data_IF_565323134720
#
_entry.id   IF_565323134720
#
_cell.length_a   1.000
_cell.length_b   1.000
_cell.length_c   1.000
_cell.angle_alpha   90.00
_cell.angle_beta   90.00
_cell.angle_gamma   90.00
#
_symmetry.space_group_name_H-M   'P 1'
#
loop_
_entity.id
_entity.type
_entity.pdbx_description
1 polymer ?
#
# COMPACT_ATOMS: atom_id res chain seq x y z
N UNK A 1 -20.26 -9.47 -3.90
CA UNK A 1 -19.17 -8.20 -3.69
C UNK A 1 -18.15 -8.20 -4.65
N UNK A 2 -17.76 -7.05 -5.24
CA UNK A 2 -17.34 -7.50 -6.61
C UNK A 2 -15.66 -6.37 -6.30
N UNK A 3 -14.95 -6.65 -7.50
CA UNK A 3 -13.62 -6.02 -7.20
C UNK A 3 -13.35 -4.90 -7.70
N UNK A 4 -12.55 -4.06 -7.33
CA UNK A 4 -12.21 -2.68 -8.06
C UNK A 4 -12.37 -2.82 -9.23
N UNK A 5 -12.93 -2.06 -9.90
CA UNK A 5 -13.78 -2.15 -11.49
C UNK A 5 -13.87 0.15 -11.43
N UNK A 6 -13.34 0.29 -12.56
CA UNK A 6 -13.13 2.19 -12.72
C UNK A 6 -14.38 2.44 -13.33
N UNK A 7 -14.86 1.47 -14.12
CA UNK A 7 -16.04 2.04 -14.86
C UNK A 7 -17.56 2.27 -13.33
N UNK A 8 -17.80 1.36 -12.38
CA UNK A 8 -18.17 1.41 -11.41
C UNK A 8 -18.01 2.21 -10.45
N UNK A 9 -16.94 2.77 -10.11
CA UNK A 9 -16.33 3.48 -9.68
C UNK A 9 -16.92 4.94 -9.65
N UNK A 10 -16.88 5.11 -11.40
CA UNK A 10 -17.07 6.61 -11.56
C UNK A 10 -18.39 6.48 -11.50
N UNK A 11 -19.09 5.62 -11.45
CA UNK A 11 -20.58 5.60 -11.27
C UNK A 11 -21.38 6.14 -10.02
N UNK A 12 -20.52 5.99 -9.35
CA UNK A 12 -20.61 6.55 -7.72
C UNK A 12 -19.89 5.37 -6.81
N UNK A 13 -19.92 4.27 -7.00
CA UNK A 13 -19.32 2.90 -6.29
C UNK A 13 -18.01 3.09 -5.32
N UNK A 14 -18.61 3.96 -5.00
CA UNK A 14 -17.03 4.35 -4.51
C UNK A 14 -16.43 3.16 -3.13
N UNK A 15 -17.37 2.50 -2.29
CA UNK A 15 -16.95 1.31 -1.64
C UNK A 15 -15.92 0.57 -2.41
N UNK A 16 -15.84 0.68 -3.77
CA UNK A 16 -14.82 -0.36 -4.63
C UNK A 16 -13.47 -0.13 -4.07
N UNK A 17 -13.69 1.40 -3.62
CA UNK A 17 -11.77 1.52 -3.46
C UNK A 17 -11.72 0.99 -2.11
N UNK A 18 -12.03 0.39 -0.88
CA UNK A 18 -12.28 0.23 0.07
C UNK A 18 -12.30 -1.41 0.59
N UNK A 19 -13.62 -1.84 0.12
CA UNK A 19 -13.88 -3.26 0.38
C UNK A 19 -13.27 -4.04 -0.19
N UNK A 20 -12.35 -4.25 -1.66
CA UNK A 20 -11.57 -5.32 -2.06
C UNK A 20 -10.49 -5.74 -1.35
N UNK A 21 -9.89 -5.23 -0.51
CA UNK A 21 -8.85 -5.45 0.62
C UNK A 21 -9.69 -6.88 1.48
N UNK A 22 -10.77 -7.19 1.45
CA UNK A 22 -11.73 -8.06 1.91
C UNK A 22 -11.93 -9.20 1.28
N UNK A 23 -11.48 -9.05 -0.16
CA UNK A 23 -12.12 -10.04 -1.47
C UNK A 23 -10.88 -11.25 -1.25
N UNK A 24 -10.41 -12.53 -1.68
CA UNK A 24 -9.65 -12.81 -2.29
C UNK A 24 -9.90 -13.66 -3.36
N UNK A 25 -8.86 -13.86 -4.39
CA UNK A 25 -9.00 -14.69 -5.45
C UNK A 25 -9.16 -16.46 -5.22
N UNK A 26 -8.31 -16.74 -4.14
CA UNK A 26 -8.96 -18.52 -4.11
C UNK A 26 -7.31 -18.32 -2.84
N UNK A 27 -7.87 -19.88 -1.74
CA UNK A 27 -7.39 -20.00 -0.79
C UNK A 27 -6.07 -19.44 -0.29
N UNK A 28 -5.43 -19.81 -1.57
CA UNK A 28 -3.92 -19.76 -1.25
C UNK A 28 -3.47 -17.97 -1.24
N UNK A 29 -4.45 -17.01 -1.94
CA UNK A 29 -4.10 -16.02 -1.87
C UNK A 29 -4.61 -15.05 -0.20
N UNK A 30 -5.55 -15.85 0.03
CA UNK A 30 -6.07 -15.20 1.50
C UNK A 30 -4.74 -15.85 2.64
N UNK A 31 -4.32 -17.07 2.57
CA UNK A 31 -3.45 -17.80 3.50
C UNK A 31 -2.02 -16.72 3.50
N UNK A 32 -1.72 -15.76 2.48
CA UNK A 32 -0.30 -15.53 2.07
C UNK A 32 -0.90 -14.18 2.70
N UNK A 33 -1.61 -13.64 2.16
CA UNK A 33 -2.14 -12.50 2.58
C UNK A 33 -2.08 -12.35 4.22
N UNK A 34 -3.28 -13.07 4.87
CA UNK A 34 -3.11 -13.25 6.24
C UNK A 34 -1.81 -13.51 7.06
N UNK A 35 -0.75 -14.69 6.39
CA UNK A 35 0.23 -14.54 6.80
C UNK A 35 1.63 -13.36 7.13
N UNK A 36 1.55 -12.80 5.84
CA UNK A 36 1.87 -11.53 5.71
C UNK A 36 1.33 -10.37 6.66
N UNK A 37 0.60 -10.13 6.90
CA UNK A 37 -0.15 -8.69 7.58
C UNK A 37 -0.19 -9.17 9.12
N UNK A 38 -0.31 -10.35 9.19
CA UNK A 38 0.03 -11.22 10.62
C UNK A 38 1.84 -10.70 11.10
N UNK A 39 2.24 -11.35 10.47
CA UNK A 39 4.14 -10.79 10.74
C UNK A 39 4.34 -9.39 10.73
N UNK A 40 4.11 -8.69 9.69
CA UNK A 40 4.75 -7.35 9.98
C UNK A 40 3.58 -6.72 11.07
N UNK A 41 1.94 -6.25 10.54
CA UNK A 41 1.21 -5.63 11.14
C UNK A 41 1.09 -6.12 13.13
N UNK A 42 1.56 -7.36 12.80
CA UNK A 42 1.82 -6.94 15.14
C UNK A 42 2.84 -6.25 15.19
N UNK A 43 4.00 -5.93 14.34
CA UNK A 43 4.89 -5.52 14.80
C UNK A 43 4.72 -4.17 14.71
N UNK A 44 4.13 -3.38 13.43
CA UNK A 44 3.58 -2.05 13.40
C UNK A 44 2.71 -1.29 14.63
N UNK A 45 1.63 -2.51 14.88
CA UNK A 45 0.57 -2.14 15.90
C UNK A 45 1.60 -2.49 17.54
N UNK A 46 1.90 -3.44 16.99
CA UNK A 46 2.89 -2.87 19.29
C UNK A 46 3.79 -1.68 18.98
N UNK A 47 4.20 -1.42 17.56
CA UNK A 47 5.21 0.18 17.88
C UNK A 47 4.05 1.38 17.86
N UNK A 48 2.85 1.62 17.07
CA UNK A 48 2.69 2.64 16.53
C UNK A 48 0.86 2.20 17.39
N UNK A 49 0.70 1.92 18.21
CA UNK A 49 -0.87 1.24 18.47
C UNK A 49 -1.53 0.64 17.41
N UNK A 50 -2.72 0.29 18.03
CA UNK A 50 -3.77 -0.57 16.92
C UNK A 50 -4.63 0.81 15.86
N UNK A 51 -4.73 1.78 16.32
CA UNK A 51 -5.33 2.81 15.59
C UNK A 51 -4.26 3.12 14.68
N UNK A 52 -3.24 3.49 14.63
CA UNK A 52 -2.40 4.10 14.32
C UNK A 52 -2.11 2.99 12.65
N UNK A 53 -1.70 1.62 13.43
CA UNK A 53 -1.67 0.35 12.61
C UNK A 53 -2.91 0.12 11.39
N UNK A 54 -4.34 0.46 12.11
CA UNK A 54 -5.35 0.30 11.36
C UNK A 54 -5.71 1.32 9.92
N UNK A 55 -4.76 2.65 10.45
CA UNK A 55 -4.68 3.62 9.49
C UNK A 55 -4.03 3.29 8.17
N UNK A 56 -2.62 2.48 8.47
CA UNK A 56 -1.84 2.37 7.57
C UNK A 56 -2.29 1.32 6.98
N UNK A 57 -3.00 0.29 7.15
CA UNK A 57 -3.96 -0.80 6.45
C UNK A 57 -5.12 -0.34 5.88
N UNK A 58 -5.81 0.20 6.09
CA UNK A 58 -7.07 1.01 5.48
C UNK A 58 -6.82 2.36 4.48
N UNK A 59 -5.74 3.07 4.75
CA UNK A 59 -5.39 3.76 3.93
C UNK A 59 -4.79 3.45 2.41
N UNK A 60 -3.59 2.21 3.35
CA UNK A 60 -2.65 1.88 2.16
C UNK A 60 -3.57 0.65 0.84
N UNK A 61 -4.82 0.63 1.64
CA UNK A 61 -5.45 -0.46 0.90
C UNK A 61 -5.96 0.23 -0.16
N UNK A 62 -6.47 1.51 0.10
CA UNK A 62 -7.65 2.44 -0.32
C UNK A 62 -6.77 3.13 -1.76
N UNK A 63 -5.61 3.85 -1.15
CA UNK A 63 -4.98 4.32 -2.00
C UNK A 63 -4.19 3.46 -3.06
N UNK A 64 -3.92 2.09 -2.51
CA UNK A 64 -3.65 1.39 -3.93
C UNK A 64 -4.22 1.29 -4.90
N UNK A 65 -5.61 0.99 -4.00
CA UNK A 65 -6.90 0.62 -4.90
C UNK A 65 -7.12 1.73 -6.09
N UNK A 66 -6.94 3.13 -5.65
CA UNK A 66 -7.35 4.10 -6.39
C UNK A 66 -6.24 4.21 -7.27
N UNK A 67 -4.64 3.72 -7.25
CA UNK A 67 -3.77 4.20 -8.14
C UNK A 67 -4.13 3.18 -9.04
N UNK A 68 -4.66 1.89 -8.72
CA UNK A 68 -4.88 0.74 -9.70
C UNK A 68 -5.87 1.69 -10.92
N UNK A 69 -6.84 2.20 -10.35
CA UNK A 69 -8.21 2.51 -10.73
C UNK A 69 -7.42 3.48 -11.71
N UNK A 70 -6.29 4.32 -11.83
CA UNK A 70 -6.22 5.49 -12.61
C UNK A 70 -5.17 5.02 -13.47
N UNK A 71 -3.96 4.56 -13.44
CA UNK A 71 -3.07 3.83 -14.11
C UNK A 71 -3.48 2.48 -14.72
N UNK A 72 -4.02 1.41 -14.20
CA UNK A 72 -4.92 0.48 -14.97
C UNK A 72 -5.91 0.40 -14.68
N UNK A 73 -7.14 0.56 -15.50
CA UNK A 73 -8.30 0.89 -15.53
C UNK A 73 -9.18 -0.38 -15.15
N UNK A 74 -8.60 -1.23 -16.27
CA UNK A 74 -8.78 -2.58 -16.57
C UNK A 74 -8.38 -3.84 -15.98
N UNK A 75 -7.81 -3.24 -14.61
CA UNK A 75 -6.84 -4.33 -13.61
C UNK A 75 -7.88 -4.80 -13.04
N UNK A 76 -8.55 -6.22 -13.13
CA UNK A 76 -9.54 -6.31 -11.77
C UNK A 76 -8.40 -6.96 -10.47
N UNK A 77 -8.40 -6.25 -9.35
CA UNK A 77 -8.14 -6.37 -8.26
C UNK A 77 -8.95 -6.68 -7.41
N UNK A 78 -8.69 -7.70 -6.16
CA UNK A 78 -8.70 -7.88 -5.09
C UNK A 78 -8.17 -8.23 -4.19
N UNK A 79 -8.07 -8.54 -2.66
CA UNK A 79 -7.02 -8.89 -1.98
C UNK A 79 -6.00 -7.82 -1.01
N UNK A 80 -6.52 -8.56 0.29
CA UNK A 80 -5.78 -7.47 1.11
C UNK A 80 -4.29 -6.82 1.00
N UNK A 81 -3.66 -7.81 -0.05
CA UNK A 81 -2.18 -7.44 -0.97
C UNK A 81 -1.71 -5.69 -1.02
N UNK A 82 -2.67 -5.13 -1.69
CA UNK A 82 -2.69 -3.51 -1.23
C UNK A 82 -1.86 -3.26 -0.01
N UNK A 83 -3.17 -3.24 1.00
CA UNK A 83 -2.71 -3.10 2.17
C UNK A 83 -1.55 -3.55 2.84
N UNK A 84 -0.73 -4.80 2.87
CA UNK A 84 0.09 -5.15 3.12
C UNK A 84 1.53 -4.72 2.24
N UNK A 85 1.55 -4.34 1.09
CA UNK A 85 2.25 -3.71 0.80
C UNK A 85 2.82 -1.99 1.24
N UNK A 86 1.87 -1.61 1.89
CA UNK A 86 1.60 -0.44 3.14
C UNK A 86 2.06 -0.72 4.00
N UNK A 87 2.03 -2.00 5.18
CA UNK A 87 2.77 -2.13 5.85
C UNK A 87 4.60 -2.72 5.57
N UNK A 88 4.90 -2.83 4.34
CA UNK A 88 5.98 -2.91 3.98
C UNK A 88 6.73 -1.72 3.88
N UNK A 89 6.35 -0.71 2.71
CA UNK A 89 6.29 0.44 2.86
C UNK A 89 7.00 1.19 4.35
N UNK A 90 5.87 1.06 5.56
CA UNK A 90 5.99 1.34 6.53
C UNK A 90 7.25 0.98 7.41
N UNK A 91 7.34 -0.08 7.37
CA UNK A 91 8.69 -1.45 7.57
C UNK A 91 10.12 -0.89 7.23
N UNK A 92 10.15 -0.40 5.85
CA UNK A 92 11.34 -0.15 5.16
C UNK A 92 11.79 1.47 5.71
N UNK A 93 10.77 1.88 5.49
CA UNK A 93 10.98 3.68 5.92
C UNK A 93 11.24 3.54 7.62
N UNK A 94 10.81 2.82 7.93
CA UNK A 94 10.96 2.59 9.42
C UNK A 94 12.22 2.42 9.87
N UNK A 95 12.91 0.84 9.29
CA UNK A 95 14.33 0.97 9.33
C UNK A 95 15.04 2.52 8.97
N UNK A 96 14.97 2.81 7.59
CA UNK A 96 16.08 4.18 7.40
C UNK A 96 15.59 5.22 8.49
N UNK A 97 14.81 5.46 8.69
CA UNK A 97 14.22 6.90 9.85
C UNK A 97 14.87 6.24 11.29
N UNK A 98 14.94 5.42 11.71
CA UNK A 98 15.23 4.85 13.20
C UNK A 98 16.15 3.82 12.91
N UNK A 99 17.41 3.62 11.85
CA UNK A 99 18.08 2.84 11.95
C UNK A 99 19.14 2.71 13.08
N UNK A 100 19.75 4.18 13.10
CA UNK A 100 20.84 3.98 14.55
C UNK A 100 20.19 3.15 15.87
N UNK A 101 18.40 4.34 16.24
CA UNK A 101 18.23 3.40 17.14
C UNK A 101 17.62 1.92 17.29
N UNK A 102 17.85 1.25 16.06
CA UNK A 102 17.45 -0.29 16.09
C UNK A 102 18.24 -1.28 16.73
N UNK A 103 17.94 -2.18 17.68
CA UNK A 103 18.83 -2.91 18.07
C UNK A 103 19.24 -3.90 16.88
N UNK A 104 20.17 -4.67 16.84
CA UNK A 104 20.79 -5.51 16.15
C UNK A 104 19.74 -6.75 15.70
N UNK A 105 19.08 -7.11 16.47
CA UNK A 105 17.66 -8.45 16.49
C UNK A 105 16.69 -7.57 15.59
N UNK A 106 16.37 -6.57 16.45
CA UNK A 106 15.33 -5.39 15.38
C UNK A 106 15.91 -5.51 13.98
N UNK A 107 17.22 -5.27 13.47
CA UNK A 107 17.57 -5.01 12.20
C UNK A 107 17.24 -5.95 11.13
N UNK A 108 17.78 -7.32 11.81
CA UNK A 108 18.10 -8.51 11.14
C UNK A 108 17.06 -8.86 11.05
N UNK A 109 15.72 -8.82 11.97
CA UNK A 109 14.38 -9.20 11.62
C UNK A 109 13.80 -8.19 10.58
N UNK A 110 13.66 -7.18 10.65
CA UNK A 110 13.35 -6.27 9.52
C UNK A 110 13.92 -6.58 8.06
N UNK A 111 15.30 -7.09 8.37
CA UNK A 111 15.91 -7.35 6.79
C UNK A 111 15.52 -8.66 6.02
N UNK A 112 15.40 -10.00 7.26
CA UNK A 112 14.78 -11.26 6.85
C UNK A 112 13.42 -10.79 6.14
N UNK A 113 12.40 -10.23 7.00
CA UNK A 113 10.99 -9.92 6.56
C UNK A 113 10.90 -9.01 4.97
N UNK A 114 11.95 -8.12 4.79
CA UNK A 114 11.85 -7.81 3.43
C UNK A 114 12.45 -8.28 2.62
N UNK A 115 13.42 -9.59 2.75
CA UNK A 115 13.66 -10.27 1.96
C UNK A 115 12.81 -11.42 1.36
N UNK A 116 12.06 -11.89 2.35
CA UNK A 116 10.99 -13.07 2.17
C UNK A 116 9.82 -11.67 1.50
N UNK A 117 9.47 -10.75 1.86
CA UNK A 117 8.82 -9.99 1.33
C UNK A 117 9.05 -10.36 -0.73
N UNK A 118 10.36 -9.58 -0.77
CA UNK A 118 10.89 -9.20 -1.94
C UNK A 118 11.17 -10.56 -2.72
N UNK A 119 11.03 -12.20 -2.23
CA UNK A 119 11.10 -13.50 -2.99
C UNK A 119 9.65 -13.34 -3.53
N UNK A 120 8.82 -12.96 -2.47
CA UNK A 120 7.52 -13.81 -2.23
C UNK A 120 6.95 -12.82 -3.71
N UNK A 121 7.91 -11.28 -3.71
CA UNK A 121 6.93 -10.20 -4.89
C UNK A 121 7.64 -10.99 -6.21
N UNK A 122 8.89 -11.49 -6.12
CA UNK A 122 9.34 -11.68 -7.38
C UNK A 122 8.49 -12.81 -8.25
N UNK A 123 8.34 -14.22 -7.44
CA UNK A 123 7.49 -15.02 -7.79
C UNK A 123 6.80 -15.23 -8.38
N UNK A 124 5.26 -13.84 -7.51
CA UNK A 124 4.09 -13.85 -8.06
C UNK A 124 4.18 -12.60 -9.19
N UNK A 125 4.82 -11.60 -9.05
CA UNK A 125 5.00 -10.66 -10.34
C UNK A 125 5.32 -11.23 -11.37
N UNK A 126 5.48 -12.27 -11.89
CA UNK A 126 5.53 -12.85 -13.27
C UNK A 126 4.22 -12.86 -13.78
N UNK A 127 2.79 -13.08 -12.84
CA UNK A 127 1.74 -13.35 -13.30
C UNK A 127 0.99 -12.01 -13.83
N UNK A 128 0.29 -11.92 -15.17
CA UNK A 128 -0.25 -10.56 -15.81
C UNK A 128 -1.74 -10.48 -14.78
N UNK A 129 -2.07 -11.10 -13.52
CA UNK A 129 -3.40 -10.95 -12.93
C UNK A 129 -2.74 -10.15 -11.59
N UNK A 130 -1.48 -9.64 -11.77
CA UNK A 130 -0.83 -8.91 -10.31
C UNK A 130 -1.10 -7.48 -10.57
N UNK A 131 -1.30 -6.90 -9.66
CA UNK A 131 -1.99 -5.21 -9.56
C UNK A 131 -0.33 -4.61 -8.94
N UNK A 132 0.09 -4.59 -9.92
CA UNK A 132 1.56 -3.34 -9.70
C UNK A 132 1.42 -2.06 -9.28
N UNK A 133 0.73 -1.57 -9.79
CA UNK A 133 -0.15 -0.10 -9.54
C UNK A 133 -0.50 0.00 -8.37
N UNK A 134 -1.42 -0.61 -7.82
CA UNK A 134 -2.22 -1.03 -6.21
C UNK A 134 -1.08 -1.46 -5.08
N UNK A 135 -0.02 -2.49 -5.40
CA UNK A 135 1.56 -2.60 -4.31
C UNK A 135 1.83 -1.10 -4.62
N UNK A 136 2.01 -0.54 -5.93
CA UNK A 136 3.21 0.77 -5.28
C UNK A 136 2.33 1.77 -4.46
N UNK A 137 0.72 1.78 -4.88
CA UNK A 137 0.43 2.85 -4.56
C UNK A 137 0.07 2.52 -2.81
N UNK A 138 -0.39 1.36 -2.44
CA UNK A 138 -0.09 1.11 -1.12
C UNK A 138 1.08 1.14 -0.61
N UNK A 139 2.10 0.73 -1.11
CA UNK A 139 3.29 1.16 -0.26
C UNK A 139 4.01 2.27 -0.01
N UNK A 140 3.47 3.43 -1.03
CA UNK A 140 4.06 4.65 -1.00
C UNK A 140 2.80 5.38 -0.02
N UNK A 141 1.78 4.59 0.84
CA UNK A 141 0.38 5.32 1.76
C UNK A 141 1.35 4.85 2.70
N UNK A 142 1.87 3.89 3.62
CA UNK A 142 2.54 3.14 4.47
C UNK A 142 3.63 3.97 4.67
N UNK A 143 4.67 4.17 3.40
CA UNK A 143 5.80 4.69 3.81
C UNK A 143 5.84 6.09 4.47
N UNK A 144 4.41 6.70 3.63
CA UNK A 144 4.12 8.19 3.67
C UNK A 144 3.88 8.41 5.86
N UNK A 145 3.10 7.24 5.53
CA UNK A 145 2.07 7.34 7.10
C UNK A 145 3.67 7.10 8.31
N UNK A 146 4.17 6.23 7.77
CA UNK A 146 5.57 5.76 8.50
C UNK A 146 6.30 7.01 8.94
N UNK A 147 6.71 8.23 8.20
CA UNK A 147 7.66 9.63 8.00
C UNK A 147 6.23 10.09 9.33
N UNK A 148 5.18 10.29 8.79
CA UNK A 148 3.89 11.54 9.39
C UNK A 148 3.99 10.78 11.01
N UNK A 149 4.10 10.02 11.13
CA UNK A 149 4.33 9.03 12.45
C UNK A 149 5.53 9.39 13.26
N UNK A 150 6.62 8.93 12.62
CA UNK A 150 7.70 9.63 13.23
C UNK A 150 8.56 10.85 13.12
N UNK A 151 7.40 11.61 12.55
CA UNK A 151 8.05 13.00 12.21
C UNK A 151 8.61 14.15 13.51
N UNK A 152 8.65 13.59 14.74
CA UNK A 152 9.18 14.10 16.07
C UNK A 152 9.83 13.85 16.19
N UNK A 153 10.68 12.23 15.99
CA UNK A 153 12.28 11.82 16.19
C UNK A 153 13.04 12.54 15.70
N UNK A 154 13.40 13.72 16.02
CA UNK A 154 14.79 14.29 16.18
C UNK A 154 15.24 14.18 14.84
N UNK A 155 14.45 14.69 13.39
CA UNK A 155 15.07 14.12 12.22
C UNK A 155 16.41 15.17 11.84
N UNK A 156 17.47 14.34 10.80
CA UNK A 156 18.29 15.14 10.64
C UNK A 156 18.05 16.04 9.29
N UNK A 157 18.78 17.03 8.57
CA UNK A 157 18.12 17.86 7.74
C UNK A 157 17.82 16.76 6.47
N UNK A 158 18.01 16.11 6.21
CA UNK A 158 18.09 14.93 4.81
C UNK A 158 16.84 14.41 5.14
N UNK A 159 16.43 14.03 6.33
CA UNK A 159 14.66 12.79 6.82
C UNK A 159 14.18 13.97 6.59
N UNK A 160 14.04 15.38 7.19
CA UNK A 160 13.02 16.46 6.67
C UNK A 160 13.16 16.61 4.90
N UNK A 161 14.20 16.97 4.27
CA UNK A 161 13.97 16.54 3.09
C UNK A 161 13.37 15.83 2.21
N UNK A 162 13.58 14.44 2.69
CA UNK A 162 12.74 13.47 2.82
C UNK A 162 11.24 13.58 2.48
N UNK A 163 10.76 13.88 3.93
CA UNK A 163 9.62 13.43 4.09
C UNK A 163 8.62 15.00 3.43
N UNK A 164 9.02 16.27 3.73
CA UNK A 164 8.30 17.29 2.49
C UNK A 164 8.37 16.94 1.17
N UNK A 165 9.16 16.66 0.46
CA UNK A 165 9.23 16.31 -0.28
C UNK A 165 8.48 14.95 -1.63
N UNK A 166 8.44 13.94 -0.49
CA UNK A 166 7.03 12.73 -0.77
C UNK A 166 5.85 13.64 -0.43
N UNK A 167 5.94 14.28 0.87
CA UNK A 167 4.70 14.70 0.95
C UNK A 167 4.22 16.12 -0.35
N UNK A 168 4.95 16.08 -0.85
CA UNK A 168 4.71 17.12 -2.13
C UNK A 168 4.20 16.33 -3.42
N UNK A 169 5.07 15.39 -3.15
CA UNK A 169 4.52 14.50 -4.16
C UNK A 169 3.17 13.93 -4.36
N UNK A 170 2.95 13.09 -2.50
CA UNK A 170 2.33 12.43 -2.64
C UNK A 170 0.60 13.70 -2.78
N UNK A 171 0.78 14.58 -2.55
CA UNK A 171 0.20 16.02 -2.98
C UNK A 171 -0.38 16.17 -4.27
N UNK A 172 0.99 16.37 -5.16
CA UNK A 172 0.37 16.15 -6.38
C UNK A 172 -0.02 15.25 -7.00
N UNK A 173 -0.03 14.28 -7.03
CA UNK A 173 -0.03 12.80 -7.31
C UNK A 173 -2.11 13.14 -6.85
N UNK A 174 -2.44 13.46 -5.48
CA UNK A 174 -3.82 13.17 -5.04
C UNK A 174 -4.57 14.63 -6.24
N UNK A 175 -4.06 15.64 -6.38
CA UNK A 175 -4.70 16.43 -6.98
C UNK A 175 -4.91 16.25 -8.67
N UNK A 176 -3.94 15.72 -9.23
CA UNK A 176 -3.62 15.08 -10.55
C UNK A 176 -4.47 13.96 -10.72
N UNK A 177 -4.67 13.06 -10.15
CA UNK A 177 -5.34 11.65 -10.52
C UNK A 177 -7.05 11.97 -10.63
N UNK A 178 -7.51 12.70 -9.90
CA UNK A 178 -9.24 13.29 -10.29
C UNK A 178 -9.22 13.44 -11.81
N UNK A 179 -8.40 14.59 -11.74
CA UNK A 179 -8.21 15.31 -13.44
C UNK A 179 -7.86 14.27 -14.47
N UNK A 180 -7.23 13.38 -14.24
CA UNK A 180 -6.78 12.05 -15.43
C UNK A 180 -7.92 11.39 -15.42
N UNK A 181 -8.60 10.80 -14.79
CA UNK A 181 -10.20 10.04 -14.58
C UNK A 181 -10.79 10.48 -15.36
N UNK A 182 -11.20 11.86 -15.14
CA UNK A 182 -11.96 12.50 -16.37
C UNK A 182 -11.59 13.27 -17.39
N UNK A 183 -10.39 13.11 -17.77
CA UNK A 183 -10.10 13.21 -18.90
C UNK A 183 -10.17 11.92 -19.55
N UNK A 184 -10.08 10.46 -18.95
CA UNK A 184 -9.91 9.02 -19.72
C UNK A 184 -11.59 8.86 -20.13
N UNK A 185 -11.80 8.59 -21.62
CA UNK A 185 -12.82 8.45 -21.59
C UNK A 185 -12.71 6.53 -21.21
N UNK A 186 -13.28 6.10 -20.93
CA UNK A 186 -12.72 4.46 -20.33
C UNK A 186 -12.90 3.24 -21.51
N UNK A 187 -11.44 2.76 -21.63
CA UNK A 187 -11.94 1.50 -23.21
C UNK A 187 -12.42 0.23 -22.86
N UNK A 188 -12.17 0.31 -21.40
CA UNK A 188 -12.96 -1.38 -20.81
C UNK A 188 -14.64 -1.25 -20.58
N UNK A 189 -15.52 -1.72 -21.80
CA UNK A 189 -16.32 -2.30 -21.25
C UNK A 189 -17.20 -2.76 -20.24
N UNK A 190 -18.28 -1.95 -19.45
CA UNK A 190 -18.69 -2.88 -18.53
C UNK A 190 -19.31 -4.36 -18.64
N UNK A 191 -18.32 -5.22 -18.59
CA UNK A 191 -18.95 -6.78 -18.84
C UNK A 191 -19.47 -6.89 -17.48
N UNK A 192 -20.77 -6.58 -17.02
CA UNK A 192 -22.07 -6.96 -16.80
C UNK A 192 -21.46 -8.33 -15.91
#
# INVERSE_FOLDING_TARGET
MRSVNTGLVLEGQYWRLVLPIFLHANLWHLIINILCILNLGLIIESKYKKSKFLLIYFLSGATGNILTTICNPCQLAVGASTSGFGLIGCSIFEIFLAWKNLTRKAKNYYILNIFLFLLFFMFVSFSPSVDLFGHIGGFLCGAFLCCHYNKFIGYNIFQKFLYYSFFFICSLIIIYLPVRLYIINMPCGMIY
#
